data_IF_310662380095
#
_entry.id   IF_310662380095
#
_cell.length_a   1.000
_cell.length_b   1.000
_cell.length_c   1.000
_cell.angle_alpha   90.00
_cell.angle_beta   90.00
_cell.angle_gamma   90.00
#
_symmetry.space_group_name_H-M   'P 1'
#
loop_
_entity.id
_entity.type
_entity.pdbx_description
1 polymer ?
#
# COMPACT_ATOMS: atom_id res chain seq x y z
N UNK A 1 -86.78 80.44 -27.48
CA UNK A 1 -86.83 79.68 -27.53
C UNK A 1 -86.02 78.60 -27.63
N UNK A 2 -86.23 77.95 -26.48
CA UNK A 2 -85.08 76.86 -25.75
C UNK A 2 -85.21 75.27 -26.10
N UNK A 3 -85.04 74.29 -27.43
CA UNK A 3 -85.71 73.40 -27.77
C UNK A 3 -85.36 72.63 -26.59
N UNK A 4 -86.20 71.92 -25.82
CA UNK A 4 -86.97 70.68 -25.23
C UNK A 4 -86.58 69.61 -25.79
N UNK A 5 -85.60 68.84 -25.50
CA UNK A 5 -85.17 67.66 -26.19
C UNK A 5 -86.31 66.99 -26.75
N UNK A 6 -86.62 66.11 -27.01
CA UNK A 6 -88.03 65.30 -27.31
C UNK A 6 -87.97 63.79 -26.49
N UNK A 7 -86.33 63.46 -26.21
CA UNK A 7 -86.06 62.75 -25.06
C UNK A 7 -86.41 62.79 -23.96
N UNK A 8 -86.28 63.88 -23.41
CA UNK A 8 -86.85 64.68 -21.82
C UNK A 8 -88.29 64.85 -21.88
N UNK A 9 -89.21 65.06 -23.14
CA UNK A 9 -90.73 64.86 -22.76
C UNK A 9 -91.24 63.59 -23.07
N UNK A 10 -90.71 62.56 -24.09
CA UNK A 10 -91.28 60.82 -23.85
C UNK A 10 -90.50 60.90 -22.69
N UNK A 11 -89.55 60.67 -22.07
CA UNK A 11 -89.14 60.11 -20.34
C UNK A 11 -90.08 60.70 -19.36
N UNK A 12 -90.88 62.02 -19.49
CA UNK A 12 -91.09 62.68 -18.32
C UNK A 12 -92.67 61.85 -18.81
N UNK A 13 -93.33 61.53 -20.12
CA UNK A 13 -94.59 61.14 -20.33
C UNK A 13 -94.93 59.65 -20.36
N UNK A 14 -93.42 59.05 -20.40
CA UNK A 14 -93.26 57.08 -19.55
C UNK A 14 -93.69 57.03 -18.15
N UNK A 15 -93.23 58.53 -17.49
CA UNK A 15 -93.05 58.01 -15.95
C UNK A 15 -94.17 58.63 -15.38
N UNK A 16 -95.15 59.73 -16.28
CA UNK A 16 -96.50 59.57 -15.78
C UNK A 16 -97.26 58.94 -15.84
N UNK A 17 -97.06 57.78 -17.20
CA UNK A 17 -98.35 56.88 -17.55
C UNK A 17 -97.47 56.01 -16.44
N UNK A 18 -96.44 55.60 -16.05
CA UNK A 18 -96.08 54.21 -15.11
C UNK A 18 -96.80 54.77 -14.03
N UNK A 19 -96.98 56.10 -13.63
CA UNK A 19 -97.74 56.63 -11.96
C UNK A 19 -99.03 56.15 -12.26
N UNK A 20 -99.73 57.10 -13.29
CA UNK A 20 -101.15 56.48 -13.64
C UNK A 20 -101.17 55.19 -13.75
N UNK A 21 -100.43 54.57 -14.43
CA UNK A 21 -100.62 52.44 -14.11
C UNK A 21 -100.61 52.67 -12.86
N UNK A 22 -99.89 52.53 -11.61
CA UNK A 22 -99.37 52.57 -10.00
C UNK A 22 -100.66 52.78 -9.90
N UNK A 23 -101.12 54.22 -9.60
CA UNK A 23 -102.41 54.47 -9.00
C UNK A 23 -103.13 53.43 -9.84
N UNK A 24 -103.86 53.35 -10.77
CA UNK A 24 -104.72 52.71 -11.10
C UNK A 24 -104.50 51.42 -10.75
N UNK A 25 -103.43 51.23 -10.63
CA UNK A 25 -103.07 49.77 -9.58
C UNK A 25 -103.53 49.15 -8.06
N UNK A 26 -103.14 51.10 -7.81
CA UNK A 26 -103.65 50.63 -6.50
C UNK A 26 -105.42 50.96 -6.06
N UNK A 27 -105.67 52.04 -6.90
CA UNK A 27 -107.00 51.73 -6.65
C UNK A 27 -107.77 51.06 -7.00
N UNK A 28 -107.59 49.73 -7.81
CA UNK A 28 -108.42 48.74 -8.12
C UNK A 28 -108.47 47.61 -6.70
N UNK A 29 -106.68 47.79 -6.21
CA UNK A 29 -106.28 47.40 -4.89
C UNK A 29 -107.14 47.41 -3.89
N UNK A 30 -107.14 49.22 -3.13
CA UNK A 30 -108.48 49.47 -2.39
C UNK A 30 -109.39 49.77 -2.08
N UNK A 31 -110.46 49.13 -2.97
CA UNK A 31 -111.71 49.64 -2.80
C UNK A 31 -112.65 48.29 -2.38
N UNK A 32 -112.16 47.58 -1.73
CA UNK A 32 -113.03 46.13 -1.60
C UNK A 32 -114.04 46.13 -1.59
N UNK A 33 -114.76 47.30 -0.80
CA UNK A 33 -116.58 47.22 -0.31
C UNK A 33 -116.76 47.65 -1.77
N UNK A 34 -116.31 47.95 -2.73
CA UNK A 34 -117.26 48.49 -3.57
C UNK A 34 -117.26 47.18 -5.12
N UNK A 35 -116.05 46.83 -4.89
CA UNK A 35 -115.68 45.59 -5.66
C UNK A 35 -116.50 44.66 -5.54
N UNK A 36 -116.51 44.46 -4.43
CA UNK A 36 -117.45 43.48 -3.56
C UNK A 36 -118.89 43.51 -4.34
N UNK A 37 -119.21 44.57 -4.23
CA UNK A 37 -120.78 45.22 -4.73
C UNK A 37 -120.66 44.88 -5.95
N UNK A 38 -120.14 45.56 -6.82
CA UNK A 38 -120.40 44.90 -8.21
C UNK A 38 -120.42 43.75 -8.95
N UNK A 39 -119.18 42.52 -7.88
CA UNK A 39 -119.04 41.36 -8.08
C UNK A 39 -120.06 41.19 -7.55
N UNK A 40 -121.27 41.18 -6.34
CA UNK A 40 -122.27 40.64 -6.28
C UNK A 40 -123.69 41.02 -6.64
N UNK A 41 -123.37 42.64 -7.92
CA UNK A 41 -124.51 42.74 -8.71
C UNK A 41 -124.52 41.91 -10.14
N UNK A 42 -123.20 41.80 -10.43
CA UNK A 42 -123.17 40.83 -11.39
C UNK A 42 -123.41 38.84 -11.38
N UNK A 43 -123.03 38.78 -10.12
CA UNK A 43 -123.70 37.51 -9.62
C UNK A 43 -124.70 37.33 -10.31
N UNK A 44 -125.83 38.37 -9.34
CA UNK A 44 -127.12 38.73 -8.89
C UNK A 44 -127.63 38.37 -10.46
N UNK A 45 -127.28 39.59 -11.42
CA UNK A 45 -128.09 39.30 -13.10
C UNK A 45 -127.50 38.19 -13.34
N UNK A 46 -126.34 37.63 -13.69
CA UNK A 46 -126.39 36.39 -14.15
C UNK A 46 -127.34 35.27 -13.37
N UNK A 47 -127.54 34.77 -12.44
CA UNK A 47 -128.37 34.11 -11.59
C UNK A 47 -129.99 34.52 -11.75
N UNK A 48 -130.32 35.41 -11.93
CA UNK A 48 -132.08 35.87 -12.66
C UNK A 48 -131.94 35.64 -14.30
N UNK A 49 -131.12 35.79 -14.92
CA UNK A 49 -131.22 35.45 -16.31
C UNK A 49 -131.13 34.47 -16.87
N UNK A 50 -130.19 33.74 -15.76
CA UNK A 50 -130.00 31.80 -15.67
C UNK A 50 -131.60 31.36 -15.12
N UNK A 51 -132.24 32.04 -14.89
CA UNK A 51 -133.59 31.35 -14.23
C UNK A 51 -133.40 30.60 -12.62
N UNK A 52 -132.13 30.63 -12.14
CA UNK A 52 -131.52 29.70 -10.86
C UNK A 52 -132.04 30.95 -9.64
N UNK A 53 -132.73 30.21 -8.74
CA UNK A 53 -133.28 30.91 -6.98
C UNK A 53 -131.91 30.63 -6.34
N UNK A 54 -132.02 32.29 -5.55
CA UNK A 54 -130.81 32.81 -4.97
C UNK A 54 -131.48 33.19 -3.82
N UNK A 55 -131.00 33.26 -2.73
CA UNK A 55 -131.02 33.94 -1.48
C UNK A 55 -129.35 35.24 -1.36
N UNK A 56 -130.40 36.30 -1.38
CA UNK A 56 -129.50 38.23 -1.10
C UNK A 56 -128.76 37.73 -0.41
N UNK A 57 -128.65 36.96 1.02
CA UNK A 57 -127.66 36.78 2.05
C UNK A 57 -126.70 35.42 1.42
N UNK A 58 -126.63 34.23 0.52
CA UNK A 58 -125.81 33.93 0.48
C UNK A 58 -124.78 34.36 -1.06
N UNK A 59 -125.15 35.48 -1.76
CA UNK A 59 -124.59 35.86 -3.01
C UNK A 59 -123.62 36.77 -1.98
N UNK A 60 -123.71 37.13 -0.92
CA UNK A 60 -123.24 38.22 -0.11
C UNK A 60 -122.26 37.41 0.61
N UNK A 61 -122.14 36.89 1.16
CA UNK A 61 -121.53 36.03 1.73
C UNK A 61 -120.53 34.67 0.70
N UNK A 62 -120.72 34.27 -0.23
CA UNK A 62 -120.30 33.68 -0.85
C UNK A 62 -118.91 34.91 -1.79
N UNK A 63 -119.01 35.77 -1.76
CA UNK A 63 -118.40 37.00 -2.71
C UNK A 63 -117.22 37.28 -1.18
N UNK A 64 -117.29 37.02 -0.06
CA UNK A 64 -116.90 38.15 1.02
C UNK A 64 -115.98 36.80 1.42
N UNK A 65 -116.07 35.37 1.18
CA UNK A 65 -115.10 34.32 1.43
C UNK A 65 -114.20 34.51 0.76
N UNK A 66 -114.57 34.47 -0.73
CA UNK A 66 -113.81 34.20 -2.16
C UNK A 66 -112.71 35.13 -2.06
N UNK A 67 -112.71 36.50 -1.31
CA UNK A 67 -111.35 37.60 -0.62
C UNK A 67 -110.92 37.46 0.00
N UNK A 68 -111.15 36.94 0.80
CA UNK A 68 -110.03 36.35 1.91
C UNK A 68 -109.47 35.60 2.37
N UNK A 69 -109.60 34.18 1.42
CA UNK A 69 -108.82 33.20 1.01
C UNK A 69 -107.77 33.71 0.55
N UNK A 70 -107.13 35.03 -0.16
CA UNK A 70 -106.23 35.22 -0.88
C UNK A 70 -105.20 35.98 -0.26
N UNK A 71 -105.35 36.00 0.86
CA UNK A 71 -104.46 36.99 1.82
C UNK A 71 -103.24 36.54 2.76
N UNK A 72 -103.40 35.02 2.42
CA UNK A 72 -102.70 33.94 3.48
C UNK A 72 -101.31 33.53 2.85
N UNK A 73 -100.26 33.75 3.25
CA UNK A 73 -98.88 33.15 2.13
C UNK A 73 -98.53 32.23 3.52
N UNK A 74 -98.16 30.78 2.76
CA UNK A 74 -97.37 29.70 3.54
C UNK A 74 -96.22 29.51 3.14
N UNK A 75 -95.31 29.43 4.12
CA UNK A 75 -94.01 29.24 3.95
C UNK A 75 -93.53 27.83 3.61
N UNK A 76 -92.18 27.49 2.62
CA UNK A 76 -91.85 26.30 2.47
C UNK A 76 -91.29 25.34 3.74
N UNK A 77 -91.47 24.29 3.79
CA UNK A 77 -90.33 23.71 4.63
C UNK A 77 -88.65 23.05 4.20
N UNK A 78 -87.97 23.50 5.00
CA UNK A 78 -86.39 23.58 4.48
C UNK A 78 -85.97 22.40 5.16
N UNK A 79 -84.64 21.96 4.72
CA UNK A 79 -84.27 20.49 4.28
C UNK A 79 -82.76 20.29 6.29
N UNK A 80 -82.53 19.65 6.65
CA UNK A 80 -81.52 19.47 7.82
C UNK A 80 -80.21 19.87 7.22
N UNK A 81 -79.69 19.66 5.88
CA UNK A 81 -78.58 20.17 5.22
C UNK A 81 -78.54 21.29 5.07
N UNK A 82 -79.93 22.05 4.49
CA UNK A 82 -79.72 23.65 4.27
C UNK A 82 -79.58 24.23 5.53
N UNK A 83 -79.99 23.95 6.63
CA UNK A 83 -80.06 24.47 7.92
C UNK A 83 -78.59 24.08 8.64
N UNK A 84 -77.84 23.38 8.05
CA UNK A 84 -76.40 22.81 8.44
C UNK A 84 -75.38 24.34 7.80
N UNK A 85 -75.79 24.60 6.34
CA UNK A 85 -74.82 24.68 5.44
C UNK A 85 -75.45 26.44 5.85
N UNK A 86 -76.72 26.89 5.64
CA UNK A 86 -76.73 28.14 6.43
C UNK A 86 -76.26 28.45 7.63
N UNK A 87 -76.09 27.65 8.83
CA UNK A 87 -74.83 28.13 9.69
C UNK A 87 -73.69 28.30 9.61
N UNK A 88 -73.15 27.02 8.66
CA UNK A 88 -71.67 27.24 8.38
C UNK A 88 -71.33 28.88 7.44
N UNK A 89 -72.41 28.90 6.75
CA UNK A 89 -72.03 29.66 5.86
C UNK A 89 -71.97 31.42 6.71
N UNK A 90 -73.04 31.29 7.24
CA UNK A 90 -73.25 33.08 8.06
C UNK A 90 -72.32 33.04 9.22
N UNK A 91 -71.37 31.60 9.68
CA UNK A 91 -70.16 32.42 10.39
C UNK A 91 -69.04 31.92 9.36
N UNK A 92 -68.76 32.42 8.52
CA UNK A 92 -67.66 32.11 7.80
C UNK A 92 -66.42 32.60 8.15
N UNK A 93 -66.03 33.55 8.78
CA UNK A 93 -64.77 34.08 9.75
C UNK A 93 -64.30 33.10 10.61
N UNK A 94 -65.14 32.07 11.16
CA UNK A 94 -64.00 30.63 11.85
C UNK A 94 -64.28 29.22 11.30
N UNK A 95 -64.86 29.23 9.79
CA UNK A 95 -64.51 28.80 9.22
C UNK A 95 -63.53 28.33 8.30
N UNK A 96 -63.04 30.03 8.01
CA UNK A 96 -62.09 29.92 7.24
C UNK A 96 -60.57 30.13 8.25
N UNK A 97 -60.63 30.23 9.43
CA UNK A 97 -59.36 29.81 10.32
C UNK A 97 -59.15 28.76 10.73
N UNK A 98 -60.17 27.40 11.00
CA UNK A 98 -59.98 26.51 11.16
C UNK A 98 -59.42 25.48 9.93
N UNK A 99 -59.42 26.13 8.39
CA UNK A 99 -58.79 25.60 7.32
C UNK A 99 -57.21 26.22 7.11
N UNK A 100 -57.42 27.43 7.73
CA UNK A 100 -55.80 27.65 8.01
C UNK A 100 -54.82 26.83 8.70
N UNK A 101 -55.85 26.62 10.04
CA UNK A 101 -54.80 25.31 10.56
C UNK A 101 -54.71 24.56 10.42
N UNK A 102 -55.53 23.98 9.66
CA UNK A 102 -55.65 22.28 8.91
C UNK A 102 -54.13 22.48 8.11
N UNK A 103 -54.16 24.18 7.10
CA UNK A 103 -52.87 24.00 6.23
C UNK A 103 -52.17 23.93 6.97
N UNK A 104 -52.53 24.93 7.69
CA UNK A 104 -50.31 24.77 7.98
C UNK A 104 -50.34 23.67 9.44
N UNK A 105 -50.84 22.95 9.82
CA UNK A 105 -50.66 21.68 10.09
C UNK A 105 -50.16 20.24 8.85
N UNK A 106 -50.58 20.62 8.18
CA UNK A 106 -50.30 19.47 7.46
C UNK A 106 -49.18 19.64 6.19
N UNK A 107 -48.90 21.49 6.32
CA UNK A 107 -47.18 21.65 5.70
C UNK A 107 -46.51 21.50 6.78
N UNK A 108 -46.94 21.75 7.97
CA UNK A 108 -45.76 21.56 9.27
C UNK A 108 -45.27 20.41 9.43
N UNK A 109 -46.66 19.28 8.78
CA UNK A 109 -46.28 17.53 8.79
C UNK A 109 -45.71 17.46 7.50
N UNK A 110 -45.76 17.90 6.50
CA UNK A 110 -44.81 17.57 5.20
C UNK A 110 -43.78 18.03 4.89
N UNK A 111 -43.13 19.45 5.83
CA UNK A 111 -41.85 19.66 5.70
C UNK A 111 -41.07 19.17 6.84
N UNK A 112 -41.49 18.49 7.99
CA UNK A 112 -40.89 17.50 8.77
C UNK A 112 -41.06 16.04 8.18
N UNK A 113 -42.18 15.58 7.53
CA UNK A 113 -41.11 14.57 6.73
C UNK A 113 -40.24 14.87 5.46
N UNK A 114 -40.38 15.66 5.39
CA UNK A 114 -39.09 16.18 4.07
C UNK A 114 -37.64 16.50 4.54
N UNK A 115 -37.74 16.83 5.92
CA UNK A 115 -36.25 17.29 6.49
C UNK A 115 -36.16 15.91 7.21
N UNK A 116 -36.75 15.03 7.48
CA UNK A 116 -36.35 13.97 8.21
C UNK A 116 -35.78 12.85 7.11
N UNK A 117 -36.79 12.75 5.98
CA UNK A 117 -36.88 11.80 4.78
C UNK A 117 -34.91 12.48 4.27
N UNK A 118 -34.55 13.59 3.91
CA UNK A 118 -33.71 14.36 3.50
C UNK A 118 -31.96 13.93 4.82
N UNK A 119 -32.59 13.96 6.15
CA UNK A 119 -31.50 13.88 6.76
C UNK A 119 -30.94 12.30 6.54
N UNK A 120 -31.98 11.30 6.92
CA UNK A 120 -31.43 10.26 6.57
C UNK A 120 -30.77 9.71 4.99
N UNK A 121 -30.91 10.44 4.00
CA UNK A 121 -30.37 10.51 2.67
C UNK A 121 -29.14 10.84 2.15
N UNK A 122 -29.08 11.88 3.29
CA UNK A 122 -27.63 12.30 3.58
C UNK A 122 -26.66 11.37 4.14
N UNK A 123 -27.35 11.25 5.65
CA UNK A 123 -26.13 10.12 6.39
C UNK A 123 -26.43 8.44 5.26
N UNK A 124 -27.09 8.17 4.90
CA UNK A 124 -26.77 7.25 3.65
C UNK A 124 -25.59 7.40 1.85
N UNK A 125 -26.21 9.17 2.32
CA UNK A 125 -24.95 9.16 1.21
C UNK A 125 -23.49 9.29 1.52
N UNK A 126 -23.04 9.80 2.79
CA UNK A 126 -22.27 10.07 3.65
C UNK A 126 -21.42 8.60 3.88
N UNK A 127 -22.32 7.51 4.48
CA UNK A 127 -21.91 6.20 4.82
C UNK A 127 -21.66 5.65 3.17
N UNK A 128 -22.35 5.86 2.10
CA UNK A 128 -22.01 5.01 0.60
C UNK A 128 -20.67 5.65 0.04
N UNK A 129 -20.37 7.37 0.22
CA UNK A 129 -19.24 7.91 0.13
C UNK A 129 -18.06 7.19 0.93
N UNK A 130 -18.00 7.23 2.08
CA UNK A 130 -17.08 6.51 3.26
C UNK A 130 -16.98 5.44 3.22
N UNK A 131 -17.62 4.35 2.26
CA UNK A 131 -16.83 2.95 1.92
C UNK A 131 -16.40 2.80 0.55
N UNK A 132 -16.91 3.83 -0.32
CA UNK A 132 -16.42 3.70 -1.27
C UNK A 132 -14.85 4.62 -1.44
N UNK A 133 -15.14 5.58 -0.77
CA UNK A 133 -13.18 5.94 -0.92
C UNK A 133 -12.49 4.91 0.55
N UNK A 134 -12.95 3.92 1.36
CA UNK A 134 -12.22 3.30 1.60
C UNK A 134 -11.92 1.73 1.13
N UNK A 135 -12.75 1.07 0.16
CA UNK A 135 -12.55 0.56 -1.25
C UNK A 135 -11.49 0.91 -2.11
N UNK A 136 -12.31 1.94 -2.28
CA UNK A 136 -10.69 2.67 -3.28
C UNK A 136 -9.16 2.60 -2.59
N UNK A 137 -8.76 3.27 -1.35
CA UNK A 137 -7.51 3.16 -0.81
C UNK A 137 -7.59 1.56 -0.69
N UNK A 138 -8.05 0.97 -0.41
CA UNK A 138 -7.52 -0.76 0.23
C UNK A 138 -7.48 -1.29 -1.45
N UNK A 139 -8.05 -1.00 -2.93
CA UNK A 139 -7.54 -1.34 -3.87
C UNK A 139 -5.94 -0.48 -4.00
N UNK A 140 -5.49 0.31 -4.02
CA UNK A 140 -4.70 1.11 -4.05
C UNK A 140 -3.24 0.83 -3.42
N UNK A 141 -3.67 0.54 -1.99
CA UNK A 141 -2.89 -0.42 -1.34
C UNK A 141 -2.52 -1.53 -1.85
N UNK A 142 -3.86 -2.43 -2.57
CA UNK A 142 -3.09 -3.59 -2.66
C UNK A 142 -2.46 -3.63 -4.02
N UNK A 143 -2.90 -2.47 -4.73
CA UNK A 143 -2.19 -2.39 -6.41
C UNK A 143 -0.67 -1.90 -5.97
N UNK A 144 -0.29 -1.09 -4.87
CA UNK A 144 1.09 -0.70 -4.45
C UNK A 144 1.86 -2.18 -4.01
N UNK A 145 1.22 -3.08 -3.00
CA UNK A 145 1.99 -4.01 -2.89
C UNK A 145 1.99 -4.88 -3.75
N UNK A 146 1.63 -5.32 -5.03
CA UNK A 146 1.38 -5.86 -5.98
C UNK A 146 2.81 -5.36 -6.58
N UNK A 147 2.89 -4.23 -6.71
CA UNK A 147 3.90 -3.65 -7.70
C UNK A 147 5.22 -3.54 -6.87
N UNK A 148 5.31 -3.29 -5.54
CA UNK A 148 6.59 -3.84 -5.02
C UNK A 148 6.76 -5.18 -4.89
N UNK A 149 6.32 -5.97 -4.79
CA UNK A 149 6.60 -7.54 -4.80
C UNK A 149 7.00 -8.04 -6.54
N UNK A 150 6.61 -7.37 -7.49
CA UNK A 150 6.54 -7.51 -8.92
C UNK A 150 8.27 -7.08 -8.84
N UNK A 151 8.13 -6.13 -8.55
CA UNK A 151 9.82 -4.90 -8.59
C UNK A 151 11.18 -5.88 -7.77
N UNK A 152 10.67 -7.05 -6.57
CA UNK A 152 12.04 -7.46 -6.25
C UNK A 152 11.27 -9.10 -6.91
N UNK A 153 10.95 -9.36 -7.02
CA UNK A 153 10.98 -10.74 -8.19
C UNK A 153 11.68 -10.51 -9.39
N UNK A 154 11.73 -9.03 -10.31
CA UNK A 154 12.59 -8.66 -11.04
C UNK A 154 13.42 -8.12 -11.10
N UNK A 155 14.43 -7.74 -9.75
CA UNK A 155 15.37 -7.22 -9.38
C UNK A 155 16.44 -8.50 -9.53
N UNK A 156 17.42 -7.89 -10.77
CA UNK A 156 18.67 -9.04 -11.14
C UNK A 156 19.30 -9.62 -9.46
N UNK A 157 19.62 -8.90 -8.30
CA UNK A 157 20.19 -9.51 -7.02
C UNK A 157 18.89 -10.42 -6.30
N UNK A 158 17.65 -10.59 -6.95
CA UNK A 158 17.15 -11.58 -6.67
C UNK A 158 16.97 -12.54 -7.51
N UNK A 159 17.29 -12.20 -8.97
CA UNK A 159 16.92 -13.47 -9.80
C UNK A 159 18.36 -14.06 -9.85
N UNK A 160 19.59 -13.72 -9.21
CA UNK A 160 21.09 -14.27 -9.51
C UNK A 160 21.23 -14.46 -8.29
N UNK A 161 20.87 -14.24 -6.74
CA UNK A 161 20.49 -14.76 -5.68
C UNK A 161 20.12 -16.13 -5.05
N UNK A 162 18.93 -16.00 -5.70
CA UNK A 162 17.97 -17.29 -5.69
C UNK A 162 18.94 -18.51 -5.43
N UNK A 163 19.48 -18.92 -5.79
CA UNK A 163 20.22 -20.09 -5.78
C UNK A 163 20.95 -20.24 -4.37
N UNK A 164 21.71 -18.90 -4.33
CA UNK A 164 23.04 -19.00 -2.90
C UNK A 164 21.54 -18.61 -2.08
N UNK A 165 20.64 -18.21 -1.63
CA UNK A 165 20.08 -17.38 -0.75
C UNK A 165 18.67 -18.07 -0.93
N UNK A 166 18.46 -19.33 -0.68
CA UNK A 166 17.29 -20.30 -0.28
C UNK A 166 16.17 -19.50 0.12
N UNK A 167 16.09 -18.55 1.23
CA UNK A 167 15.17 -17.65 2.58
C UNK A 167 14.31 -16.62 1.16
N UNK A 168 15.29 -16.37 -0.23
CA UNK A 168 14.62 -15.63 -0.72
C UNK A 168 13.56 -15.79 -1.66
N UNK A 169 13.03 -17.60 -2.47
CA UNK A 169 12.17 -17.64 -2.57
C UNK A 169 10.81 -18.13 -2.09
N UNK A 170 11.86 -18.46 -0.61
CA UNK A 170 10.77 -18.88 0.59
C UNK A 170 9.61 -17.75 1.26
N UNK A 171 10.98 -16.56 1.34
CA UNK A 171 10.02 -15.56 1.94
C UNK A 171 9.07 -14.84 0.33
N UNK A 172 9.38 -15.10 -0.48
CA UNK A 172 8.69 -15.10 -2.03
C UNK A 172 7.48 -15.47 -1.89
N UNK A 173 7.54 -16.38 -1.79
CA UNK A 173 6.08 -17.18 -1.96
C UNK A 173 5.31 -17.15 -0.44
N UNK A 174 5.86 -16.25 0.81
CA UNK A 174 5.18 -16.24 1.67
C UNK A 174 4.48 -14.77 1.50
N UNK A 175 5.05 -13.70 1.08
CA UNK A 175 4.57 -12.57 0.46
C UNK A 175 3.49 -12.50 -0.60
N UNK A 176 4.00 -13.75 -1.13
CA UNK A 176 2.10 -14.08 -2.58
C UNK A 176 1.51 -14.30 -1.74
N UNK A 177 1.78 -15.20 -0.97
CA UNK A 177 0.65 -16.29 0.13
C UNK A 177 -0.36 -14.94 0.83
N UNK A 178 0.46 -14.02 1.59
CA UNK A 178 0.00 -12.71 2.47
C UNK A 178 -1.06 -11.56 1.43
N UNK A 179 -0.73 -11.56 -0.02
CA UNK A 179 -0.80 -11.13 -0.64
C UNK A 179 -2.38 -11.54 -1.45
N UNK A 180 -2.65 -13.00 -1.08
CA UNK A 180 -3.64 -13.57 -1.64
C UNK A 180 -5.06 -13.51 -0.70
N UNK A 181 -4.27 -13.31 0.48
CA UNK A 181 -5.21 -13.50 1.97
C UNK A 181 -5.59 -12.04 2.28
N UNK A 182 -5.24 -11.00 1.21
CA UNK A 182 -5.29 -9.48 2.30
C UNK A 182 -7.06 -9.60 2.24
N UNK A 183 -8.01 -10.24 1.65
CA UNK A 183 -9.21 -10.20 2.20
C UNK A 183 -9.40 -10.61 3.91
N UNK A 184 -8.94 -11.48 4.10
CA UNK A 184 -9.29 -12.56 5.34
C UNK A 184 -8.18 -11.75 6.76
N UNK A 185 -6.59 -12.24 6.03
CA UNK A 185 -5.94 -11.28 6.99
C UNK A 185 -5.13 -9.83 7.17
N UNK A 186 -6.22 -9.08 5.83
CA UNK A 186 -5.92 -7.82 5.82
C UNK A 186 -4.44 -7.15 5.15
N UNK A 187 -4.38 -5.32 4.83
CA UNK A 187 -3.44 -5.35 4.05
C UNK A 187 -2.12 -4.93 4.72
N UNK A 188 -2.16 -5.05 6.35
CA UNK A 188 -0.86 -4.18 7.30
C UNK A 188 -0.29 -5.90 7.16
N UNK A 189 -0.55 -7.09 6.99
CA UNK A 189 -0.04 -8.24 7.28
C UNK A 189 0.96 -8.63 5.71
N UNK A 190 0.20 -8.36 4.63
CA UNK A 190 0.76 -8.29 3.60
C UNK A 190 2.25 -7.43 2.94
N UNK A 191 1.56 -6.09 3.84
CA UNK A 191 3.01 -5.36 3.80
C UNK A 191 3.85 -5.50 4.73
N UNK A 192 3.64 -6.39 5.74
CA UNK A 192 4.73 -6.57 6.75
C UNK A 192 5.72 -7.81 5.92
N UNK A 193 5.12 -9.31 5.03
CA UNK A 193 6.00 -9.83 4.81
C UNK A 193 6.52 -9.42 3.66
N UNK A 194 5.73 -8.56 2.80
CA UNK A 194 6.72 -7.65 1.73
C UNK A 194 7.90 -7.41 2.22
N UNK A 195 7.87 -6.11 3.53
CA UNK A 195 8.77 -5.51 3.86
C UNK A 195 9.83 -6.92 4.29
N UNK A 196 9.59 -7.94 5.10
CA UNK A 196 10.63 -9.08 5.20
C UNK A 196 11.99 -9.63 4.27
N UNK A 197 10.88 -9.67 3.10
CA UNK A 197 11.35 -9.89 1.52
C UNK A 197 12.52 -8.93 0.80
N UNK A 198 12.01 -7.68 0.96
CA UNK A 198 12.68 -6.29 0.69
C UNK A 198 13.84 -6.35 1.74
N UNK A 199 13.59 -6.56 3.39
CA UNK A 199 14.65 -6.17 4.02
C UNK A 199 15.99 -7.32 3.75
N UNK A 200 15.43 -8.06 3.39
CA UNK A 200 16.20 -9.65 2.90
C UNK A 200 16.79 -9.16 1.68
N UNK A 201 16.21 -8.85 1.08
CA UNK A 201 16.65 -8.64 -0.71
C UNK A 201 18.42 -7.19 -0.24
N UNK A 202 17.78 -6.61 0.59
CA UNK A 202 18.79 -5.28 1.02
C UNK A 202 20.31 -5.83 1.47
N UNK A 203 20.22 -7.28 2.12
CA UNK A 203 21.16 -7.99 2.87
C UNK A 203 21.95 -8.65 1.62
N UNK A 204 20.85 -9.13 0.51
CA UNK A 204 21.86 -9.75 -0.35
C UNK A 204 22.41 -8.84 -1.36
N UNK A 205 21.82 -7.39 -1.54
CA UNK A 205 22.41 -6.54 -2.28
C UNK A 205 23.99 -6.65 -1.51
N UNK A 206 23.39 -6.41 -0.47
CA UNK A 206 24.72 -5.64 0.39
C UNK A 206 26.27 -6.61 0.34
N UNK A 207 25.84 -7.92 0.04
CA UNK A 207 27.16 -8.82 -0.36
C UNK A 207 26.99 -9.26 -1.54
N UNK A 208 26.67 -8.74 -3.02
CA UNK A 208 26.58 -8.58 -4.13
C UNK A 208 28.05 -8.54 -4.76
N UNK A 209 28.91 -7.64 -4.26
CA UNK A 209 30.64 -7.57 -4.17
C UNK A 209 31.28 -8.63 -3.62
N UNK A 210 30.93 -9.11 -2.83
CA UNK A 210 31.45 -10.79 -2.68
C UNK A 210 31.37 -11.91 -3.97
N UNK A 211 29.60 -11.50 -4.12
CA UNK A 211 29.43 -13.16 -5.21
C UNK A 211 30.15 -12.38 -6.19
N UNK A 212 30.08 -11.35 -6.77
CA UNK A 212 31.53 -10.68 -7.90
C UNK A 212 32.45 -11.18 -7.56
N UNK A 213 33.22 -11.11 -6.62
CA UNK A 213 35.07 -11.42 -6.31
C UNK A 213 34.77 -12.66 -6.96
N UNK A 214 34.01 -13.65 -5.91
CA UNK A 214 33.58 -14.85 -6.06
C UNK A 214 33.38 -15.37 -7.41
N UNK A 215 32.72 -15.43 -8.13
CA UNK A 215 32.51 -15.39 -9.57
C UNK A 215 33.57 -15.29 -10.41
N UNK A 216 34.80 -13.88 -10.56
CA UNK A 216 35.73 -13.59 -10.52
C UNK A 216 36.50 -14.61 -10.20
N UNK A 217 36.61 -14.78 -9.41
CA UNK A 217 37.76 -16.33 -8.92
C UNK A 217 37.43 -17.26 -9.32
N UNK A 218 36.33 -17.96 -9.58
CA UNK A 218 35.54 -19.12 -9.87
C UNK A 218 36.25 -19.18 -11.41
N UNK A 219 35.77 -18.04 -12.39
CA UNK A 219 36.79 -18.33 -13.46
C UNK A 219 38.06 -18.07 -14.13
N UNK A 220 38.71 -17.36 -13.21
CA UNK A 220 40.20 -17.34 -12.90
C UNK A 220 40.69 -18.80 -12.68
N UNK A 221 40.14 -19.29 -11.53
CA UNK A 221 40.45 -21.11 -11.31
C UNK A 221 40.37 -21.82 -12.45
N UNK A 222 38.89 -21.64 -12.96
CA UNK A 222 39.18 -23.24 -14.32
C UNK A 222 39.71 -22.30 -15.41
N UNK A 223 40.19 -20.80 -15.34
CA UNK A 223 41.48 -20.65 -16.46
C UNK A 223 42.86 -21.42 -16.02
N UNK A 224 42.99 -21.88 -14.92
CA UNK A 224 44.21 -21.81 -14.25
C UNK A 224 44.52 -23.59 -15.02
N UNK A 225 45.71 -23.54 -15.67
CA UNK A 225 45.78 -24.93 -15.82
C UNK A 225 47.27 -25.64 -14.91
N UNK A 226 47.03 -26.15 -14.14
CA UNK A 226 48.68 -26.70 -12.96
C UNK A 226 48.80 -27.80 -13.97
N UNK A 227 50.17 -28.47 -13.67
CA UNK A 227 50.32 -30.01 -14.21
C UNK A 227 49.76 -30.62 -13.17
N UNK A 228 49.57 -31.68 -13.21
CA UNK A 228 49.52 -33.26 -12.09
C UNK A 228 49.87 -33.63 -11.05
N UNK A 229 51.51 -32.62 -10.90
CA UNK A 229 52.11 -32.65 -9.29
C UNK A 229 51.60 -31.82 -8.42
N UNK A 230 51.26 -30.62 -9.28
CA UNK A 230 50.08 -29.91 -8.36
C UNK A 230 48.86 -29.99 -7.93
N UNK A 231 48.17 -31.04 -8.69
CA UNK A 231 46.72 -31.46 -8.44
C UNK A 231 46.30 -31.09 -7.21
N UNK A 232 46.65 -31.52 -6.09
CA UNK A 232 46.30 -30.85 -4.90
C UNK A 232 46.13 -29.61 -4.50
N UNK A 233 46.88 -28.78 -4.99
CA UNK A 233 46.70 -27.23 -5.13
C UNK A 233 45.42 -26.88 -5.92
N UNK A 234 45.13 -27.47 -7.23
CA UNK A 234 43.69 -27.05 -8.05
C UNK A 234 42.00 -28.07 -7.08
N UNK A 235 42.49 -29.25 -6.83
CA UNK A 235 41.52 -29.28 -5.64
C UNK A 235 41.30 -28.70 -4.29
N UNK A 236 42.29 -27.91 -3.55
CA UNK A 236 42.35 -26.95 -2.69
C UNK A 236 41.69 -25.78 -3.09
N UNK A 237 41.76 -25.04 -4.07
CA UNK A 237 41.05 -23.74 -4.35
C UNK A 237 39.83 -24.27 -5.18
N UNK A 238 39.67 -25.12 -5.42
CA UNK A 238 37.87 -25.85 -5.96
C UNK A 238 36.87 -25.99 -4.67
N UNK A 239 37.74 -26.53 -3.99
CA UNK A 239 36.80 -26.60 -2.28
C UNK A 239 37.06 -25.22 -1.60
N UNK A 240 38.05 -24.23 -1.49
CA UNK A 240 37.98 -23.49 -1.43
C UNK A 240 36.72 -22.11 -1.75
N UNK A 241 36.36 -22.91 -3.12
CA UNK A 241 35.23 -21.88 -4.01
C UNK A 241 33.84 -22.23 -3.19
N UNK A 242 34.04 -23.61 -3.18
CA UNK A 242 32.54 -24.15 -2.71
C UNK A 242 32.77 -23.48 -1.34
N UNK A 243 33.68 -23.40 0.03
CA UNK A 243 33.72 -23.54 1.19
C UNK A 243 33.09 -21.60 1.26
N UNK A 244 33.61 -20.76 0.30
CA UNK A 244 33.41 -19.49 0.36
C UNK A 244 32.20 -19.02 -0.14
N UNK A 245 31.65 -19.58 -1.19
CA UNK A 245 30.09 -19.32 -1.22
C UNK A 245 29.13 -20.03 -0.52
N UNK A 246 29.53 -21.45 0.30
CA UNK A 246 28.76 -21.26 1.82
C UNK A 246 28.79 -20.60 2.67
N UNK A 247 29.85 -20.17 3.10
CA UNK A 247 29.95 -18.88 3.60
C UNK A 247 29.37 -17.42 3.59
N UNK A 248 29.15 -17.40 2.64
CA UNK A 248 28.34 -15.76 1.66
C UNK A 248 26.80 -16.05 1.77
N UNK A 249 26.54 -17.30 1.40
CA UNK A 249 25.12 -17.74 2.09
C UNK A 249 24.47 -17.77 3.17
N UNK A 250 25.51 -18.10 3.96
CA UNK A 250 25.06 -17.75 5.56
C UNK A 250 25.13 -16.44 5.76
N UNK A 251 25.75 -14.82 5.22
CA UNK A 251 26.29 -13.85 5.45
C UNK A 251 27.24 -14.15 6.36
N UNK A 252 28.22 -15.19 6.41
CA UNK A 252 29.48 -15.25 7.12
C UNK A 252 30.82 -13.92 6.78
N UNK A 253 30.10 -12.59 6.63
CA UNK A 253 30.95 -11.75 6.27
C UNK A 253 32.19 -11.40 5.94
N UNK A 254 32.90 -11.59 7.58
CA UNK A 254 34.19 -11.82 7.37
C UNK A 254 35.04 -12.93 7.49
N UNK A 255 34.70 -14.24 7.70
CA UNK A 255 35.17 -14.73 7.49
C UNK A 255 35.21 -15.34 5.34
N UNK A 256 34.10 -15.55 4.87
CA UNK A 256 34.21 -15.22 3.20
C UNK A 256 34.84 -14.36 2.79
N UNK A 257 34.80 -12.58 3.67
CA UNK A 257 36.31 -11.94 3.11
C UNK A 257 37.42 -12.34 3.59
N UNK A 258 37.87 -12.98 4.38
CA UNK A 258 39.21 -13.52 4.80
C UNK A 258 39.57 -14.76 3.24
N UNK A 259 38.75 -16.06 3.32
CA UNK A 259 39.04 -16.64 2.49
C UNK A 259 39.04 -16.35 0.95
N UNK A 260 38.17 -14.92 0.61
CA UNK A 260 38.51 -14.79 -0.85
C UNK A 260 40.00 -13.91 -1.22
N UNK A 261 40.59 -13.13 0.14
CA UNK A 261 41.71 -12.58 0.02
C UNK A 261 42.85 -13.87 0.03
N UNK A 262 42.41 -15.34 0.56
CA UNK A 262 43.15 -15.86 0.73
C UNK A 262 43.52 -16.43 -0.60
N UNK A 263 42.39 -17.10 -1.26
CA UNK A 263 42.53 -17.22 -3.02
C UNK A 263 42.83 -16.45 -3.81
N UNK A 264 43.06 -15.16 -3.49
CA UNK A 264 42.95 -14.40 -4.51
C UNK A 264 44.72 -14.11 -4.63
N UNK A 265 45.43 -14.02 -3.04
CA UNK A 265 46.65 -14.34 -3.23
C UNK A 265 47.13 -15.34 -3.48
N UNK A 266 46.64 -16.60 -3.75
CA UNK A 266 46.68 -17.91 -3.82
C UNK A 266 47.28 -17.43 -5.64
N UNK A 267 45.93 -17.44 -6.25
CA UNK A 267 46.18 -17.22 -7.51
C UNK A 267 47.05 -16.31 -8.29
N UNK A 268 47.17 -15.02 -7.43
CA UNK A 268 47.97 -13.89 -7.77
C UNK A 268 49.61 -14.46 -7.76
N UNK A 269 49.71 -15.66 -6.97
CA UNK A 269 51.20 -16.31 -6.55
C UNK A 269 51.57 -17.17 -7.75
N UNK A 270 50.45 -17.58 -8.77
CA UNK A 270 50.51 -18.75 -9.34
C UNK A 270 51.72 -18.19 -10.84
N UNK A 271 51.08 -16.93 -11.11
CA UNK A 271 52.11 -16.54 -12.45
C UNK A 271 53.38 -16.30 -12.26
N UNK A 272 53.97 -15.89 -10.88
CA UNK A 272 54.65 -15.66 -10.25
C UNK A 272 55.66 -16.07 -10.37
N UNK A 273 57.07 -16.18 -10.87
CA UNK A 273 58.22 -16.85 -10.52
C UNK A 273 58.93 -16.39 -9.16
N UNK A 274 59.20 -17.22 -8.55
CA UNK A 274 60.16 -16.64 -6.85
C UNK A 274 61.20 -17.68 -6.71
N UNK A 275 62.37 -17.36 -6.29
CA UNK A 275 63.75 -18.01 -5.84
C UNK A 275 63.34 -17.68 -3.99
N UNK A 276 64.21 -18.79 -4.25
CA UNK A 276 63.96 -18.78 -2.24
C UNK A 276 65.24 -18.74 -1.98
N UNK A 277 65.83 -18.05 -1.30
CA UNK A 277 67.19 -17.58 -1.32
C UNK A 277 67.41 -17.17 0.09
N UNK A 278 68.43 -17.81 0.59
CA UNK A 278 69.16 -17.49 2.02
C UNK A 278 69.25 -15.74 2.22
N UNK A 279 69.53 -15.49 3.35
CA UNK A 279 69.26 -14.34 3.81
C UNK A 279 70.37 -13.62 3.60
N UNK A 280 70.81 -12.50 3.55
CA UNK A 280 72.60 -12.15 3.28
C UNK A 280 72.36 -10.43 3.49
N UNK A 281 72.12 -10.22 4.53
CA UNK A 281 71.79 -8.46 4.86
C UNK A 281 72.21 -8.37 6.54
N UNK A 282 72.96 -7.73 6.74
CA UNK A 282 73.12 -6.75 8.54
C UNK A 282 71.73 -7.08 9.33
N UNK A 283 71.71 -7.27 10.73
CA UNK A 283 70.87 -7.61 11.19
C UNK A 283 69.77 -8.48 10.98
N UNK A 284 70.01 -9.77 9.92
CA UNK A 284 68.93 -10.82 10.34
C UNK A 284 70.47 -11.89 9.80
N UNK A 285 69.94 -13.14 11.05
CA UNK A 285 70.54 -14.51 10.67
C UNK A 285 70.80 -14.77 9.44
N UNK A 286 71.83 -15.46 8.92
CA UNK A 286 71.30 -16.38 7.43
C UNK A 286 70.88 -17.57 7.75
N UNK A 287 71.29 -17.99 9.48
CA UNK A 287 70.79 -19.71 9.22
C UNK A 287 70.97 -19.39 11.24
N UNK A 288 70.26 -19.99 11.75
CA UNK A 288 70.04 -20.51 13.00
C UNK A 288 70.31 -22.25 13.67
N UNK A 289 70.67 -22.53 14.83
CA UNK A 289 70.81 -23.58 15.65
C UNK A 289 69.28 -23.65 16.18
N UNK A 290 68.50 -24.59 16.08
CA UNK A 290 67.63 -24.97 17.35
C UNK A 290 68.14 -26.27 18.37
N UNK A 291 67.52 -26.27 19.53
CA UNK A 291 67.74 -26.77 20.69
C UNK A 291 66.63 -27.38 21.13
N UNK A 292 66.05 -28.11 21.02
CA UNK A 292 65.00 -28.71 21.38
C UNK A 292 65.29 -29.99 23.02
N UNK A 293 66.26 -30.41 23.32
CA UNK A 293 66.59 -30.82 24.48
C UNK A 293 67.81 -30.13 25.10
N UNK A 294 67.52 -29.75 26.05
CA UNK A 294 69.03 -28.85 26.73
C UNK A 294 70.23 -29.82 27.10
N UNK A 295 69.38 -31.15 27.85
CA UNK A 295 70.23 -31.96 28.37
C UNK A 295 71.24 -32.94 26.97
N UNK A 296 70.74 -33.26 25.68
CA UNK A 296 71.10 -33.67 24.49
C UNK A 296 71.94 -33.18 23.94
N UNK A 297 71.56 -31.38 23.83
CA UNK A 297 72.32 -30.14 22.58
C UNK A 297 73.68 -30.13 24.16
N UNK A 298 73.88 -30.09 24.88
CA UNK A 298 74.81 -30.30 26.35
C UNK A 298 75.42 -31.16 26.48
N UNK A 299 75.52 -32.49 25.66
CA UNK A 299 75.84 -33.72 26.38
C UNK A 299 77.71 -33.56 25.99
N UNK A 300 78.28 -32.84 25.32
CA UNK A 300 79.52 -32.87 24.46
C UNK A 300 79.25 -31.39 23.95
N UNK A 301 80.67 -30.80 23.79
CA UNK A 301 81.26 -29.49 23.11
C UNK A 301 81.03 -30.43 21.43
N UNK A 302 80.34 -30.11 20.36
CA UNK A 302 80.49 -30.62 19.53
C UNK A 302 78.88 -31.76 19.52
N UNK A 303 78.19 -32.22 20.01
CA UNK A 303 77.05 -33.04 20.43
C UNK A 303 76.17 -32.27 18.92
N UNK A 304 75.35 -33.22 18.07
CA UNK A 304 74.38 -32.63 17.29
C UNK A 304 73.13 -33.56 17.75
N UNK A 305 73.19 -34.06 18.62
CA UNK A 305 72.09 -34.70 19.19
C UNK A 305 71.22 -33.33 19.99
N UNK A 306 69.89 -33.73 19.38
CA UNK A 306 68.94 -32.95 20.24
C UNK A 306 68.92 -31.52 19.66
N UNK A 307 69.78 -31.34 18.37
CA UNK A 307 69.93 -29.99 17.67
C UNK A 307 69.07 -29.80 16.07
N UNK A 308 68.64 -29.26 15.51
CA UNK A 308 68.58 -28.86 14.54
C UNK A 308 69.09 -27.52 13.81
N UNK A 309 69.06 -27.57 12.05
CA UNK A 309 69.85 -26.44 11.57
C UNK A 309 69.14 -25.98 10.54
N UNK A 310 68.77 -24.75 10.89
CA UNK A 310 67.96 -24.00 9.84
C UNK A 310 68.88 -22.92 9.08
N UNK A 311 68.16 -22.54 7.82
CA UNK A 311 68.91 -21.32 7.10
C UNK A 311 67.62 -20.69 6.87
N UNK A 312 67.69 -19.20 7.82
CA UNK A 312 66.55 -18.18 7.38
C UNK A 312 66.96 -17.54 5.78
N UNK A 313 65.49 -17.87 5.00
CA UNK A 313 65.21 -17.37 3.99
C UNK A 313 64.70 -16.04 3.46
N UNK A 314 64.79 -15.95 2.25
CA UNK A 314 63.74 -14.88 1.72
C UNK A 314 63.01 -15.25 0.43
N UNK A 315 62.05 -15.22 0.38
CA UNK A 315 61.38 -15.17 -1.10
C UNK A 315 61.36 -13.73 -1.55
N UNK A 316 61.73 -14.07 -3.45
CA UNK A 316 61.91 -12.84 -4.07
C UNK A 316 61.19 -13.03 -5.66
N UNK A 317 60.66 -12.10 -5.97
CA UNK A 317 60.68 -12.39 -7.20
C UNK A 317 61.79 -12.03 -8.31
N UNK A 318 61.58 -11.75 -9.41
CA UNK A 318 62.68 -11.47 -10.82
C UNK A 318 63.29 -9.56 -10.62
N UNK A 319 62.54 -9.20 -9.93
CA UNK A 319 63.03 -7.84 -9.63
C UNK A 319 63.86 -7.79 -7.71
N UNK A 320 63.87 -8.91 -7.17
CA UNK A 320 64.57 -9.10 -6.09
C UNK A 320 63.42 -8.01 -4.62
N UNK A 321 62.00 -8.23 -5.35
CA UNK A 321 61.02 -7.30 -4.11
C UNK A 321 60.25 -8.87 -3.47
N UNK A 322 60.30 -8.78 -2.49
CA UNK A 322 60.01 -9.35 -1.42
C UNK A 322 57.93 -9.90 -1.89
N UNK A 323 58.34 -11.53 -1.92
CA UNK A 323 57.39 -12.35 -2.19
C UNK A 323 56.81 -13.10 -1.09
N UNK A 324 55.35 -13.04 -0.79
CA UNK A 324 54.59 -13.55 0.41
C UNK A 324 54.09 -14.99 0.33
N UNK A 325 54.81 -15.72 0.83
CA UNK A 325 54.52 -17.72 0.23
C UNK A 325 53.59 -18.07 1.79
N UNK A 326 52.56 -19.02 1.53
CA UNK A 326 52.03 -19.78 2.14
C UNK A 326 53.08 -20.76 3.11
N UNK A 327 53.25 -20.83 4.38
CA UNK A 327 54.43 -20.87 5.04
C UNK A 327 53.96 -21.97 6.43
N UNK A 328 54.19 -22.69 6.89
CA UNK A 328 53.57 -23.38 8.04
C UNK A 328 54.84 -23.90 8.68
N UNK A 329 54.81 -23.10 10.41
CA UNK A 329 55.59 -23.67 11.49
C UNK A 329 55.50 -25.22 11.45
N UNK A 330 56.51 -25.89 11.41
CA UNK A 330 56.57 -27.38 11.70
C UNK A 330 56.74 -27.55 13.53
N UNK A 331 57.51 -26.25 14.09
CA UNK A 331 57.33 -26.39 15.36
C UNK A 331 56.25 -26.10 16.76
N UNK A 332 55.19 -25.08 15.92
CA UNK A 332 53.56 -24.65 16.38
C UNK A 332 52.86 -25.44 15.54
N UNK A 333 52.79 -25.67 14.48
CA UNK A 333 51.07 -26.10 13.36
C UNK A 333 50.67 -24.58 12.48
N UNK A 334 51.17 -23.44 13.34
CA UNK A 334 50.46 -21.90 12.54
C UNK A 334 51.37 -21.92 11.12
N UNK A 335 50.24 -21.86 10.29
CA UNK A 335 50.05 -21.08 8.98
C UNK A 335 50.57 -19.81 8.70
N UNK A 336 51.25 -18.82 8.10
CA UNK A 336 51.08 -17.32 7.85
C UNK A 336 51.81 -16.95 6.18
N UNK A 337 51.47 -16.30 5.92
CA UNK A 337 51.76 -15.58 4.92
C UNK A 337 53.28 -14.73 4.97
N UNK A 338 54.14 -15.56 4.62
CA UNK A 338 55.69 -15.30 4.86
C UNK A 338 56.71 -14.99 3.66
N UNK A 339 57.06 -13.66 3.56
CA UNK A 339 58.49 -13.22 2.92
C UNK A 339 60.16 -13.69 3.19
N UNK A 340 59.86 -13.63 4.57
CA UNK A 340 61.05 -14.49 5.21
C UNK A 340 60.46 -15.94 5.96
N UNK A 341 61.21 -16.92 6.37
CA UNK A 341 61.18 -17.87 6.91
C UNK A 341 62.35 -18.86 6.90
N UNK A 342 62.29 -19.76 7.94
CA UNK A 342 63.88 -20.34 7.82
C UNK A 342 63.17 -21.90 7.32
N UNK A 343 64.02 -22.39 6.66
CA UNK A 343 63.88 -24.05 6.21
C UNK A 343 65.41 -24.90 6.86
N UNK A 344 64.70 -26.06 7.20
CA UNK A 344 65.32 -27.11 7.56
C UNK A 344 66.38 -27.50 6.80
N UNK A 345 68.05 -27.78 6.91
CA UNK A 345 68.98 -28.05 6.18
C UNK A 345 69.84 -29.64 7.21
N UNK A 346 70.51 -29.89 6.66
CA UNK A 346 71.48 -31.33 7.16
C UNK A 346 72.31 -30.03 7.62
N UNK A 347 73.02 -30.29 9.24
CA UNK A 347 74.08 -29.68 9.40
C UNK A 347 75.13 -29.35 8.17
N UNK A 348 75.42 -30.10 7.64
CA UNK A 348 76.96 -29.95 6.87
C UNK A 348 76.54 -28.72 6.01
N UNK A 349 75.49 -28.55 4.94
CA UNK A 349 75.01 -27.32 4.48
C UNK A 349 74.76 -26.23 5.74
N UNK A 350 74.25 -26.24 6.61
CA UNK A 350 74.60 -24.97 7.47
C UNK A 350 76.43 -24.63 7.81
N UNK A 351 76.81 -26.04 8.25
CA UNK A 351 78.76 -25.52 8.27
C UNK A 351 78.94 -24.44 6.94
N UNK A 352 78.59 -24.95 6.13
CA UNK A 352 78.74 -24.97 4.55
C UNK A 352 78.75 -23.25 4.36
N UNK A 353 77.35 -23.37 4.41
CA UNK A 353 76.70 -21.49 4.91
C UNK A 353 77.55 -20.60 5.85
N UNK A 354 77.89 -21.22 7.11
CA UNK A 354 78.19 -20.31 7.50
C UNK A 354 80.14 -19.98 7.65
N UNK A 355 80.63 -20.72 6.82
CA UNK A 355 82.47 -20.85 6.38
C UNK A 355 82.04 -19.47 5.16
N UNK A 356 81.36 -19.53 4.40
CA UNK A 356 81.28 -19.30 3.41
C UNK A 356 80.97 -17.64 4.05
N UNK A 357 80.35 -17.30 4.66
CA UNK A 357 79.53 -16.09 5.70
C UNK A 357 80.71 -15.49 6.36
N UNK A 358 81.60 -16.52 6.83
CA UNK A 358 82.53 -15.75 7.56
C UNK A 358 83.98 -15.43 7.06
N UNK A 359 84.02 -15.58 5.60
CA UNK A 359 85.40 -15.50 4.76
C UNK A 359 85.29 -14.11 4.26
N UNK A 360 84.15 -13.82 4.08
CA UNK A 360 84.09 -12.30 3.44
C UNK A 360 82.95 -11.37 3.80
N UNK A 361 81.88 -12.18 4.80
CA UNK A 361 80.72 -11.44 5.21
C UNK A 361 79.46 -11.39 4.36
N UNK A 362 79.69 -12.10 3.13
CA UNK A 362 78.45 -12.73 1.90
C UNK A 362 78.47 -13.86 1.65
N UNK A 363 77.83 -14.35 1.02
CA UNK A 363 76.87 -15.24 0.83
C UNK A 363 76.76 -15.86 -1.09
N UNK A 364 78.38 -16.74 -1.39
CA UNK A 364 77.96 -16.97 -2.51
C UNK A 364 76.85 -17.63 -3.54
N UNK A 365 76.39 -18.87 -2.89
CA UNK A 365 75.60 -19.80 -3.41
C UNK A 365 73.94 -19.49 -2.52
N UNK A 366 73.65 -18.31 -3.01
CA UNK A 366 72.28 -18.22 -1.44
C UNK A 366 70.72 -18.78 -2.05
N UNK A 367 70.53 -19.50 -3.38
CA UNK A 367 69.69 -19.60 -3.74
C UNK A 367 69.56 -21.67 -3.61
N UNK A 368 68.10 -21.68 -2.53
CA UNK A 368 67.51 -23.18 -2.01
C UNK A 368 66.91 -23.59 -2.58
N UNK A 369 65.60 -23.13 -2.86
CA UNK A 369 64.60 -23.51 -3.59
C UNK A 369 63.96 -22.24 -5.18
N UNK A 370 62.79 -22.53 -5.76
CA UNK A 370 62.66 -22.04 -6.53
C UNK A 370 60.80 -22.55 -6.65
N UNK A 371 60.27 -21.66 -7.29
CA UNK A 371 58.56 -21.71 -7.41
C UNK A 371 58.67 -20.83 -8.91
N UNK A 372 58.51 -22.02 -10.26
CA UNK A 372 58.51 -21.46 -11.36
C UNK A 372 57.06 -20.84 -11.54
N UNK A 373 57.30 -19.96 -12.55
CA UNK A 373 56.01 -19.71 -13.08
C UNK A 373 54.75 -20.62 -13.42
N UNK A 374 53.63 -20.74 -13.11
CA UNK A 374 52.65 -21.53 -13.39
C UNK A 374 52.17 -22.99 -12.88
N UNK A 375 53.17 -22.68 -11.40
CA UNK A 375 53.63 -23.72 -10.34
C UNK A 375 52.97 -23.38 -8.99
N UNK A 376 52.63 -23.83 -7.85
CA UNK A 376 52.10 -24.02 -7.08
C UNK A 376 53.38 -23.98 -5.93
N UNK A 377 53.55 -25.00 -5.78
CA UNK A 377 54.68 -25.75 -5.07
C UNK A 377 56.10 -25.31 -5.18
N UNK A 378 56.89 -25.29 -4.14
CA UNK A 378 58.30 -24.46 -4.34
C UNK A 378 59.08 -26.27 -4.31
N UNK A 379 60.10 -25.86 -5.20
CA UNK A 379 60.73 -26.86 -5.68
C UNK A 379 62.09 -26.62 -4.51
N UNK A 380 62.39 -27.04 -3.33
CA UNK A 380 63.99 -27.23 -2.91
C UNK A 380 65.03 -27.97 -3.56
N UNK A 381 66.12 -27.71 -3.48
CA UNK A 381 66.83 -28.49 -3.48
C UNK A 381 67.46 -29.52 -2.99
N UNK A 382 67.23 -30.78 -3.30
CA UNK A 382 67.05 -31.84 -1.97
C UNK A 382 68.57 -32.02 -1.77
N UNK A 383 69.49 -31.31 -2.34
CA UNK A 383 71.02 -31.78 -1.44
C UNK A 383 71.47 -30.62 -0.40
N UNK A 384 70.27 -29.66 -0.67
CA UNK A 384 70.49 -28.62 0.73
C UNK A 384 69.90 -28.49 1.70
N UNK A 385 68.56 -29.45 1.76
CA UNK A 385 67.67 -29.22 2.68
C UNK A 385 67.15 -30.42 2.86
N UNK A 386 66.34 -31.39 4.08
CA UNK A 386 65.87 -32.04 4.81
C UNK A 386 64.68 -32.68 3.68
N UNK A 387 64.54 -33.95 3.92
CA UNK A 387 63.22 -34.62 3.65
C UNK A 387 62.80 -35.72 5.07
N UNK A 388 61.81 -34.92 5.27
CA UNK A 388 60.42 -34.31 5.07
C UNK A 388 61.16 -32.70 5.05
N UNK A 389 60.60 -31.75 4.40
CA UNK A 389 60.75 -30.26 4.54
C UNK A 389 60.14 -29.51 5.68
N UNK A 390 60.93 -29.35 6.57
CA UNK A 390 60.55 -28.41 7.98
C UNK A 390 60.85 -26.82 7.81
N UNK A 391 60.06 -26.17 8.19
CA UNK A 391 59.85 -24.67 8.28
C UNK A 391 59.79 -24.09 9.61
N UNK A 392 60.35 -22.75 9.92
CA UNK A 392 59.92 -22.11 11.27
C UNK A 392 59.72 -20.64 11.01
N UNK A 393 58.78 -19.85 11.89
CA UNK A 393 58.40 -18.97 11.02
C UNK A 393 59.04 -17.58 12.14
N UNK A 394 59.59 -18.33 13.44
CA UNK A 394 60.80 -17.32 14.47
C UNK A 394 61.82 -18.15 14.58
N UNK A 395 62.78 -17.27 14.97
CA UNK A 395 64.20 -17.81 15.06
C UNK A 395 64.78 -16.48 16.32
#
# INVERSE_FOLDING_TARGET
>A
MSDILLSEQLGAMALVDQLRHQQMAVEKDLSLPQRRAEVAARIREYYQNNGIKFSEAQIDQGVREFFSKRLVFEAPELSALDRFWSKVLLKRHRGILVIQLIAVTLLVVHCSRVMVARHEIQEAQRAAIAVETNVAQKQSDIANLKARLSAVQQDPAYLEGSDLFSALPRLSTKAEHALAMVDTSGVDYANEQIGVLEAFLAKVKAVQPMTDQLNELTRKVADIHLPASDSKATLGMQAELVMIKDLIGKFEIEKAGGQLRALRANTELIPKEVSIRVVDRPGTPSGVERCYDKALCNSNPGSTQGKSWYLVVEAVDLSDRPVLLPTVSTETGTGAWASQFAVRVPQAEYLKVKADKLDDGHLTHRVIGRKPAGRMEVTYLSQRTTDPLETILEW
#
